data_IF_139115178197
#
_entry.id   IF_139115178197
#
_cell.length_a   1.000
_cell.length_b   1.000
_cell.length_c   1.000
_cell.angle_alpha   90.00
_cell.angle_beta   90.00
_cell.angle_gamma   90.00
#
_symmetry.space_group_name_H-M   'P 1'
#
loop_
_entity.id
_entity.type
_entity.pdbx_description
1 polymer ?
#
# COMPACT_ATOMS: atom_id res chain seq x y z
N UNK A 1 1.71 -31.30 20.28
CA UNK A 1 2.88 -32.41 19.18
C UNK A 1 2.34 -32.40 18.12
N UNK A 2 0.87 -33.04 17.74
CA UNK A 2 1.13 -33.25 16.31
C UNK A 2 0.89 -32.24 14.77
N UNK A 3 0.70 -30.99 15.80
CA UNK A 3 0.92 -29.84 14.93
C UNK A 3 2.32 -29.59 13.95
N UNK A 4 3.01 -30.13 15.06
CA UNK A 4 5.08 -30.08 14.73
C UNK A 4 4.89 -31.05 13.83
N UNK A 5 4.46 -32.35 13.29
CA UNK A 5 4.85 -33.29 12.14
C UNK A 5 4.21 -32.69 11.16
N UNK A 6 3.05 -31.99 10.97
CA UNK A 6 3.05 -31.64 9.29
C UNK A 6 3.18 -30.33 9.31
N UNK A 7 3.83 -29.82 10.01
CA UNK A 7 4.60 -28.30 9.90
C UNK A 7 5.98 -28.89 9.11
N UNK A 8 6.61 -29.89 9.83
CA UNK A 8 7.51 -30.14 8.84
C UNK A 8 7.29 -30.49 7.56
N UNK A 9 6.48 -31.43 7.12
CA UNK A 9 6.20 -31.51 6.16
C UNK A 9 5.36 -30.30 5.06
N UNK A 10 4.90 -29.54 5.62
CA UNK A 10 4.53 -28.34 4.94
C UNK A 10 5.75 -26.99 4.76
N UNK A 11 6.69 -27.51 5.84
CA UNK A 11 8.25 -27.00 5.57
C UNK A 11 8.66 -27.56 4.98
N UNK A 12 9.10 -28.98 4.48
CA UNK A 12 9.47 -29.56 2.90
C UNK A 12 9.10 -29.15 1.31
N UNK A 13 7.28 -28.70 1.76
CA UNK A 13 6.64 -28.25 0.76
C UNK A 13 6.71 -26.98 0.27
N UNK A 14 7.26 -25.70 0.47
CA UNK A 14 7.61 -24.26 0.50
C UNK A 14 8.89 -24.46 -1.37
N UNK A 15 9.46 -25.43 -1.24
CA UNK A 15 10.11 -26.36 -2.43
C UNK A 15 9.11 -25.71 -3.72
N UNK A 16 7.94 -26.25 -3.37
CA UNK A 16 6.96 -26.16 -4.36
C UNK A 16 5.82 -25.82 -4.56
N UNK A 17 5.78 -24.45 -4.45
CA UNK A 17 4.47 -23.78 -3.43
C UNK A 17 2.85 -23.79 -4.30
N UNK A 18 3.41 -24.60 -5.83
CA UNK A 18 1.97 -24.89 -6.49
C UNK A 18 1.39 -25.96 -5.87
N UNK A 19 1.76 -26.95 -5.17
CA UNK A 19 1.23 -27.97 -4.78
C UNK A 19 0.38 -27.95 -2.95
N UNK A 20 0.86 -27.17 -2.46
CA UNK A 20 0.44 -26.42 -0.95
C UNK A 20 -0.77 -26.36 -1.71
N UNK A 21 -1.80 -25.76 -2.45
CA UNK A 21 -3.07 -25.71 -2.26
C UNK A 21 -4.34 -26.45 -2.43
N UNK A 22 -3.70 -27.70 -3.18
CA UNK A 22 -4.14 -29.06 -3.34
C UNK A 22 -4.34 -29.66 -2.47
N UNK A 23 -3.63 -29.75 -1.36
CA UNK A 23 -3.28 -30.48 -0.16
C UNK A 23 -4.23 -30.28 1.03
N UNK A 24 -4.08 -28.48 0.97
CA UNK A 24 -5.04 -27.55 2.05
C UNK A 24 -5.99 -27.56 1.57
N UNK A 25 -6.77 -27.54 0.35
CA UNK A 25 -8.12 -27.61 0.02
C UNK A 25 -9.14 -28.01 0.49
N UNK A 26 -8.73 -29.64 1.38
CA UNK A 26 -9.46 -30.57 1.88
C UNK A 26 -9.30 -30.05 3.38
N UNK A 27 -8.05 -29.77 3.88
CA UNK A 27 -8.09 -28.82 5.50
C UNK A 27 -8.93 -28.13 5.32
N UNK A 28 -9.26 -26.69 4.73
CA UNK A 28 -10.03 -25.42 5.01
C UNK A 28 -11.35 -25.81 5.61
N UNK A 29 -11.83 -27.51 4.23
CA UNK A 29 -13.47 -27.72 4.67
C UNK A 29 -13.57 -28.32 6.07
N UNK A 30 -12.64 -28.74 6.72
CA UNK A 30 -12.61 -29.33 8.04
C UNK A 30 -13.82 -28.68 8.87
N UNK A 31 -14.54 -29.31 9.50
CA UNK A 31 -15.56 -28.34 10.91
C UNK A 31 -14.82 -27.94 11.94
N UNK A 32 -13.38 -28.57 12.23
CA UNK A 32 -12.69 -27.99 13.45
C UNK A 32 -12.09 -27.03 13.02
N UNK A 33 -11.71 -25.79 14.10
CA UNK A 33 -11.22 -24.42 13.65
C UNK A 33 -10.29 -24.15 13.69
N UNK A 34 -9.75 -25.26 14.14
CA UNK A 34 -8.04 -24.86 14.75
C UNK A 34 -7.69 -25.62 13.20
N UNK A 35 -7.71 -26.49 12.31
CA UNK A 35 -7.09 -27.07 11.54
C UNK A 35 -7.19 -26.01 10.36
N UNK A 36 -8.86 -25.28 10.44
CA UNK A 36 -8.88 -24.24 9.58
C UNK A 36 -7.89 -22.96 9.57
N UNK A 37 -7.67 -23.08 10.79
CA UNK A 37 -6.13 -21.51 11.08
C UNK A 37 -5.28 -22.48 10.83
N UNK A 38 -4.65 -23.09 10.96
CA UNK A 38 -3.14 -24.20 10.58
C UNK A 38 -3.34 -23.94 9.19
N UNK A 39 -4.61 -24.06 8.63
CA UNK A 39 -4.37 -24.05 6.95
C UNK A 39 -4.23 -22.94 6.38
N UNK A 40 -4.98 -22.13 6.63
CA UNK A 40 -4.71 -20.77 6.46
C UNK A 40 -3.01 -20.24 6.54
N UNK A 41 -2.98 -20.18 7.84
CA UNK A 41 -1.37 -20.39 8.46
C UNK A 41 -0.30 -21.19 7.18
N UNK A 42 -0.76 -22.20 7.13
CA UNK A 42 0.07 -22.83 6.02
C UNK A 42 0.28 -22.36 4.40
N UNK A 43 -0.73 -21.70 3.53
CA UNK A 43 -0.71 -21.92 3.02
C UNK A 43 -0.20 -20.04 2.64
N UNK A 44 -0.36 -19.27 3.97
CA UNK A 44 0.40 -17.64 4.02
C UNK A 44 1.88 -18.07 4.28
N UNK A 45 2.41 -19.48 4.70
CA UNK A 45 3.96 -19.57 4.41
C UNK A 45 4.27 -20.02 3.56
N UNK A 46 3.38 -21.04 2.69
CA UNK A 46 4.26 -21.70 1.49
C UNK A 46 4.37 -21.06 0.15
N UNK A 47 3.04 -19.96 0.40
CA UNK A 47 3.19 -19.44 -0.83
C UNK A 47 3.26 -17.56 -0.68
N UNK A 48 4.23 -17.41 0.88
CA UNK A 48 4.89 -16.44 0.14
C UNK A 48 5.83 -15.42 -0.69
N UNK A 49 5.06 -14.54 -0.99
CA UNK A 49 5.78 -14.00 -2.64
C UNK A 49 5.37 -14.31 -3.71
N UNK A 50 5.04 -15.44 -3.90
CA UNK A 50 4.22 -16.13 -5.07
C UNK A 50 3.15 -15.56 -5.44
N UNK A 51 2.16 -15.37 -4.97
CA UNK A 51 1.02 -14.86 -5.12
C UNK A 51 0.45 -15.52 -5.59
N UNK A 52 0.02 -16.86 -5.92
CA UNK A 52 -0.56 -17.99 -6.63
C UNK A 52 -2.42 -17.38 -6.27
N UNK A 53 -3.07 -17.82 -7.43
CA UNK A 53 -4.51 -17.31 -7.19
C UNK A 53 -5.52 -18.27 -6.50
N UNK A 54 -4.86 -19.28 -6.97
CA UNK A 54 -5.82 -20.50 -6.00
C UNK A 54 -5.61 -20.47 -4.50
N UNK A 55 -4.60 -20.15 -3.97
CA UNK A 55 -4.23 -20.05 -2.28
C UNK A 55 -5.29 -18.67 -2.15
N UNK A 56 -5.21 -17.61 -2.74
CA UNK A 56 -5.74 -16.54 -2.24
C UNK A 56 -7.39 -16.77 -2.60
N UNK A 57 -8.17 -18.01 -3.41
CA UNK A 57 -9.11 -18.22 -3.90
C UNK A 57 -9.63 -19.46 -2.64
N UNK A 58 -8.98 -19.91 -1.96
CA UNK A 58 -9.05 -20.79 -0.53
C UNK A 58 -9.07 -19.55 0.69
N UNK A 59 -8.46 -18.48 0.80
CA UNK A 59 -8.43 -17.90 1.92
C UNK A 59 -9.93 -17.14 1.91
N UNK A 60 -10.69 -16.27 0.83
CA UNK A 60 -11.39 -15.57 0.89
C UNK A 60 -12.77 -16.41 1.60
N UNK A 61 -13.13 -17.72 1.65
CA UNK A 61 -14.55 -17.78 2.54
C UNK A 61 -13.73 -17.96 3.76
N UNK A 62 -12.40 -17.96 4.51
CA UNK A 62 -11.60 -18.39 5.18
C UNK A 62 -11.68 -16.85 6.57
N UNK A 63 -11.89 -15.37 5.44
CA UNK A 63 -11.87 -14.66 6.03
C UNK A 63 -13.64 -14.17 6.58
N UNK A 64 -14.22 -15.31 6.14
CA UNK A 64 -15.60 -14.76 6.60
C UNK A 64 -16.26 -15.72 7.88
N UNK A 65 -15.61 -16.63 8.08
CA UNK A 65 -15.41 -17.61 9.05
C UNK A 65 -16.22 -17.09 9.74
N UNK A 66 -16.95 -17.84 10.71
CA UNK A 66 -17.92 -17.26 12.29
C UNK A 66 -16.29 -17.27 13.44
N UNK A 67 -15.42 -17.86 12.92
CA UNK A 67 -14.65 -17.87 14.38
C UNK A 67 -13.45 -16.93 13.76
N UNK A 68 -13.27 -16.38 15.11
CA UNK A 68 -12.73 -15.08 15.23
C UNK A 68 -10.79 -15.04 15.06
N UNK A 69 -10.47 -16.00 15.43
CA UNK A 69 -9.02 -16.69 15.10
C UNK A 69 -8.28 -17.33 13.96
N UNK A 70 -9.54 -18.07 13.42
CA UNK A 70 -9.32 -18.30 11.71
C UNK A 70 -9.96 -17.40 11.00
N UNK A 71 -10.82 -16.55 11.26
CA UNK A 71 -10.68 -14.80 10.61
C UNK A 71 -9.51 -14.59 10.47
N UNK A 72 -8.68 -13.62 11.60
CA UNK A 72 -7.42 -13.40 11.91
C UNK A 72 -5.83 -14.01 11.39
N UNK A 73 -6.39 -15.23 10.93
CA UNK A 73 -5.04 -16.30 9.99
C UNK A 73 -5.17 -16.03 9.20
N UNK A 74 -6.45 -15.49 8.36
CA UNK A 74 -6.59 -15.56 7.20
C UNK A 74 -5.80 -14.17 6.56
N UNK A 75 -6.42 -13.19 7.57
CA UNK A 75 -5.64 -11.74 7.03
C UNK A 75 -4.38 -11.97 7.14
N UNK A 76 -3.47 -12.48 8.12
CA UNK A 76 -2.23 -12.29 7.90
C UNK A 76 -1.73 -13.29 6.92
N UNK A 77 -2.52 -14.20 6.28
CA UNK A 77 -2.03 -15.73 5.31
C UNK A 77 -2.47 -14.31 3.87
N UNK A 78 -3.25 -13.90 4.08
CA UNK A 78 -3.42 -12.88 2.66
C UNK A 78 -2.54 -11.89 2.43
N UNK A 79 -1.97 -11.34 3.36
CA UNK A 79 -0.86 -10.05 3.53
C UNK A 79 0.79 -11.16 2.92
N UNK A 80 0.55 -11.81 3.75
CA UNK A 80 2.05 -12.71 3.36
C UNK A 80 1.93 -13.05 1.86
N UNK A 81 1.35 -13.64 1.04
CA UNK A 81 0.89 -14.17 -0.47
C UNK A 81 0.78 -13.00 -0.95
N UNK A 82 0.34 -11.40 -0.94
CA UNK A 82 0.28 -10.65 -1.43
C UNK A 82 1.36 -9.59 -1.28
N UNK A 83 2.36 -10.07 -0.64
CA UNK A 83 3.80 -9.09 -0.68
C UNK A 83 3.75 -8.70 -1.82
N UNK A 84 4.26 -7.44 -1.77
CA UNK A 84 5.06 -7.02 -3.17
C UNK A 84 4.29 -7.05 -4.22
N UNK A 85 2.93 -7.74 -4.28
CA UNK A 85 2.24 -7.83 -5.71
C UNK A 85 1.46 -6.53 -6.21
N UNK A 86 1.03 -6.23 -6.79
CA UNK A 86 0.31 -4.97 -7.76
C UNK A 86 -1.02 -5.53 -7.98
N UNK A 87 -1.78 -4.39 -8.52
CA UNK A 87 -3.06 -4.56 -9.08
C UNK A 87 -3.21 -5.08 -10.25
N UNK A 88 -1.83 -5.11 -11.08
CA UNK A 88 -1.56 -5.56 -12.73
C UNK A 88 -1.30 -7.26 -12.40
N UNK A 89 -1.17 -7.56 -11.31
CA UNK A 89 -0.40 -8.67 -11.19
C UNK A 89 -1.67 -9.77 -10.78
N UNK A 90 -2.83 -9.41 -9.77
CA UNK A 90 -3.32 -9.79 -9.30
C UNK A 90 -4.66 -8.57 -8.51
N UNK A 91 -5.30 -8.23 -9.14
CA UNK A 91 -6.74 -7.21 -9.06
C UNK A 91 -7.01 -7.48 -7.35
N UNK A 92 -7.04 -8.73 -7.22
CA UNK A 92 -7.79 -8.84 -5.73
C UNK A 92 -6.89 -8.28 -4.62
N UNK A 93 -5.54 -7.59 -4.51
CA UNK A 93 -4.73 -6.91 -3.58
C UNK A 93 -5.24 -5.65 -3.46
N UNK A 94 -6.34 -4.95 -4.24
CA UNK A 94 -7.13 -3.27 -3.65
C UNK A 94 -8.39 -4.20 -2.81
N UNK A 95 -8.79 -5.60 -3.35
CA UNK A 95 -10.31 -5.53 -2.20
C UNK A 95 -9.44 -6.46 -0.74
N UNK A 96 -8.40 -6.79 -1.04
CA UNK A 96 -8.02 -7.01 0.53
C UNK A 96 -7.57 -5.99 1.57
N UNK A 97 -7.18 -4.76 0.76
CA UNK A 97 -6.46 -3.28 1.09
C UNK A 97 -7.65 -2.93 2.30
N UNK A 98 -8.87 -3.16 0.87
CA UNK A 98 -10.13 -2.31 1.57
C UNK A 98 -10.82 -3.02 2.54
N UNK A 99 -10.62 -3.94 2.47
CA UNK A 99 -11.03 -4.93 3.62
C UNK A 99 -10.12 -4.81 4.71
N UNK A 100 -9.07 -5.11 5.10
CA UNK A 100 -8.05 -4.63 6.14
C UNK A 100 -8.47 -3.40 7.16
N UNK A 101 -8.79 -2.14 5.88
CA UNK A 101 -9.09 -0.53 6.30
C UNK A 101 -10.54 -0.78 6.90
N UNK A 102 -11.28 -2.00 6.28
CA UNK A 102 -12.77 -1.89 6.93
C UNK A 102 -13.14 -2.65 7.85
N UNK A 103 -12.15 -3.48 8.59
CA UNK A 103 -11.87 -4.23 10.00
C UNK A 103 -11.32 -3.50 11.13
N UNK A 104 -10.87 -2.63 10.16
CA UNK A 104 -9.98 -1.88 11.31
C UNK A 104 -10.74 -0.73 11.67
N UNK A 105 -11.49 0.21 10.89
CA UNK A 105 -12.68 1.16 11.14
C UNK A 105 -13.79 0.10 12.31
N UNK A 106 -14.46 -0.43 12.01
CA UNK A 106 -15.38 -0.75 11.72
C UNK A 106 -15.80 -1.03 13.58
N UNK A 107 -16.00 -0.53 14.65
CA UNK A 107 -16.41 -1.30 15.69
C UNK A 107 -16.89 -2.55 15.90
N UNK A 108 -17.94 -3.10 15.35
CA UNK A 108 -18.28 -4.21 15.72
C UNK A 108 -17.47 -5.50 15.37
N UNK A 109 -16.22 -5.22 14.68
CA UNK A 109 -15.35 -6.26 14.40
C UNK A 109 -14.55 -6.97 15.44
N UNK A 110 -14.46 -7.93 16.13
CA UNK A 110 -13.57 -8.50 17.37
C UNK A 110 -12.10 -8.17 17.06
N UNK A 111 -11.86 -7.75 18.62
CA UNK A 111 -10.38 -7.41 18.69
C UNK A 111 -9.50 -8.04 17.89
N UNK A 112 -9.25 -9.35 17.90
CA UNK A 112 -8.32 -10.29 17.58
C UNK A 112 -8.70 -10.55 15.53
N UNK A 113 -9.71 -10.12 14.98
CA UNK A 113 -9.67 -9.71 13.76
C UNK A 113 -9.33 -8.44 13.56
N UNK A 114 -9.12 -7.27 14.50
CA UNK A 114 -8.63 -6.14 14.02
C UNK A 114 -7.34 -6.27 13.87
N UNK A 115 -6.54 -6.97 15.12
CA UNK A 115 -5.17 -7.17 15.23
C UNK A 115 -4.71 -7.88 14.14
N UNK A 116 -5.81 -9.04 13.44
CA UNK A 116 -4.66 -9.57 12.50
C UNK A 116 -4.78 -8.57 11.19
N UNK A 117 -6.43 -7.61 10.70
CA UNK A 117 -6.07 -6.74 10.24
C UNK A 117 -4.84 -5.55 9.78
N UNK A 118 -4.36 -5.10 11.49
CA UNK A 118 -3.27 -4.09 11.62
C UNK A 118 -2.32 -4.90 11.27
N UNK A 119 -1.87 -6.14 11.54
CA UNK A 119 -0.40 -7.02 11.42
C UNK A 119 -0.30 -7.05 9.36
N UNK A 120 -1.61 -7.47 8.84
CA UNK A 120 -1.63 -7.99 7.21
C UNK A 120 -1.69 -6.51 6.76
N UNK A 121 -2.16 -5.27 7.02
CA UNK A 121 -1.90 -4.33 6.36
C UNK A 121 0.22 -3.50 6.89
N UNK A 122 0.54 -3.54 8.01
CA UNK A 122 1.86 -3.83 7.93
C UNK A 122 2.36 -4.27 6.96
N UNK A 123 2.04 -5.97 7.38
CA UNK A 123 3.01 -6.84 6.12
C UNK A 123 3.09 -6.27 5.30
N UNK A 124 2.25 -6.19 4.81
CA UNK A 124 1.85 -5.79 3.08
C UNK A 124 2.80 -4.72 2.68
N UNK A 125 2.75 -3.28 3.33
CA UNK A 125 3.66 -2.47 3.13
C UNK A 125 4.96 -2.16 3.65
N UNK A 126 5.18 -3.65 4.39
CA UNK A 126 6.43 -3.82 4.97
C UNK A 126 7.50 -3.06 4.10
N UNK A 127 8.90 -2.27 4.69
CA UNK A 127 10.30 -1.84 3.89
C UNK A 127 10.04 -0.49 2.83
N UNK A 128 8.64 0.02 2.98
CA UNK A 128 8.36 1.03 2.36
C UNK A 128 7.74 -0.27 0.65
N UNK A 129 8.18 -0.92 0.98
CA UNK A 129 7.30 -2.35 -0.01
C UNK A 129 8.38 -2.87 -0.79
N UNK A 130 9.68 -2.84 0.04
CA UNK A 130 10.65 -2.80 -0.89
C UNK A 130 11.27 -4.35 -0.17
N UNK A 131 10.13 -5.11 0.88
CA UNK A 131 11.18 -5.81 1.69
C UNK A 131 9.79 -7.15 0.77
N UNK A 132 10.30 -8.41 0.90
CA UNK A 132 9.56 -9.36 0.74
C UNK A 132 9.75 -10.66 1.72
N UNK A 133 8.66 -11.64 1.98
CA UNK A 133 8.68 -12.63 2.93
C UNK A 133 9.45 -14.14 2.36
N UNK A 134 10.78 -14.51 1.91
CA UNK A 134 10.86 -16.00 1.79
C UNK A 134 11.63 -16.52 2.79
N UNK A 135 11.20 -18.03 2.43
CA UNK A 135 11.95 -19.19 2.97
C UNK A 135 13.18 -19.53 2.44
N UNK A 136 13.17 -19.31 1.14
CA UNK A 136 14.49 -19.45 0.59
C UNK A 136 15.26 -18.57 -0.53
N UNK A 137 16.38 -18.46 0.05
CA UNK A 137 17.38 -18.18 -1.01
C UNK A 137 17.16 -18.09 -2.03
N UNK A 138 17.76 -16.97 -3.30
CA UNK A 138 17.40 -16.80 -4.20
C UNK A 138 18.10 -17.94 -5.51
N UNK A 139 19.49 -18.54 -4.55
CA UNK A 139 20.11 -19.73 -4.54
C UNK A 139 19.62 -20.92 -4.94
N UNK A 140 18.49 -21.24 -4.51
CA UNK A 140 17.47 -22.21 -3.77
C UNK A 140 17.61 -22.75 -2.44
N UNK A 141 19.06 -22.81 -1.66
CA UNK A 141 19.09 -22.40 -0.13
C UNK A 141 18.39 -22.29 0.57
N UNK A 142 17.73 -22.82 1.52
CA UNK A 142 17.01 -22.59 2.38
C UNK A 142 17.63 -21.01 3.74
N UNK A 143 16.78 -20.41 3.77
CA UNK A 143 17.10 -19.10 4.76
C UNK A 143 16.58 -19.88 6.21
N UNK A 144 17.55 -19.82 7.71
CA UNK A 144 17.66 -20.33 8.28
C UNK A 144 16.85 -19.31 9.18
N UNK A 145 16.93 -18.48 9.29
CA UNK A 145 17.20 -16.84 9.85
C UNK A 145 14.88 -16.45 9.00
N UNK A 146 14.93 -16.60 8.48
CA UNK A 146 13.65 -16.61 7.67
C UNK A 146 12.86 -17.53 8.17
N UNK A 147 13.19 -19.04 8.14
CA UNK A 147 12.51 -19.88 8.53
C UNK A 147 12.54 -19.98 9.76
N UNK A 148 13.30 -19.49 10.94
CA UNK A 148 13.36 -19.12 12.46
C UNK A 148 11.91 -17.73 13.07
N UNK A 149 12.29 -17.30 12.21
CA UNK A 149 11.40 -16.11 11.98
C UNK A 149 10.22 -16.04 11.95
N UNK A 150 9.90 -16.78 11.00
CA UNK A 150 8.42 -17.18 10.58
C UNK A 150 7.59 -18.10 11.48
N UNK A 151 8.68 -19.20 12.38
CA UNK A 151 8.16 -20.23 12.88
C UNK A 151 7.76 -19.53 14.40
N UNK A 152 9.10 -18.17 14.74
CA UNK A 152 8.60 -17.78 15.84
C UNK A 152 7.23 -16.99 16.09
N UNK A 153 7.13 -16.19 14.38
CA UNK A 153 6.25 -15.25 14.73
C UNK A 153 4.50 -16.10 14.47
N UNK A 154 4.69 -17.18 14.07
CA UNK A 154 3.67 -18.41 14.44
C UNK A 154 2.94 -18.67 15.90
N UNK A 155 3.84 -18.56 16.68
CA UNK A 155 3.64 -18.31 18.60
C UNK A 155 2.94 -17.06 18.68
N UNK A 156 2.63 -16.47 18.07
CA UNK A 156 2.08 -14.95 18.57
C UNK A 156 0.82 -15.20 20.01
N UNK A 157 0.55 -16.64 19.74
CA UNK A 157 -0.78 -16.72 20.53
C UNK A 157 -1.19 -16.59 21.72
N UNK A 158 0.28 -16.79 22.75
CA UNK A 158 0.44 -16.71 24.32
C UNK A 158 0.96 -15.59 24.47
N UNK A 159 2.00 -14.99 23.71
CA UNK A 159 3.21 -13.95 23.97
C UNK A 159 3.07 -13.21 22.36
N UNK A 160 2.29 -11.70 22.73
CA UNK A 160 2.24 -11.09 21.66
C UNK A 160 3.02 -10.22 21.14
N UNK A 161 4.07 -10.04 21.93
CA UNK A 161 5.66 -9.24 21.67
C UNK A 161 6.21 -10.20 20.50
N UNK A 162 6.18 -11.75 20.53
CA UNK A 162 7.43 -12.80 19.60
C UNK A 162 6.39 -12.25 18.06
N UNK A 163 5.45 -11.14 17.61
CA UNK A 163 5.18 -10.60 16.61
C UNK A 163 6.28 -10.31 15.69
N UNK A 164 7.26 -9.34 16.70
CA UNK A 164 8.47 -8.58 16.17
C UNK A 164 9.48 -9.09 15.51
N UNK A 165 9.51 -11.06 15.51
CA UNK A 165 10.61 -11.44 15.09
C UNK A 165 10.12 -11.90 13.59
N UNK A 166 9.19 -11.30 12.98
CA UNK A 166 8.85 -11.24 11.57
C UNK A 166 9.61 -10.48 10.66
N UNK A 167 10.81 -9.49 11.58
CA UNK A 167 11.54 -8.74 11.03
C UNK A 167 12.84 -9.61 10.42
N UNK A 168 12.88 -10.89 10.94
CA UNK A 168 14.04 -12.03 10.19
C UNK A 168 13.58 -12.11 9.12
N UNK A 169 12.28 -12.33 8.86
CA UNK A 169 11.63 -12.93 7.77
C UNK A 169 11.85 -11.97 6.29
N UNK A 170 12.02 -10.98 6.73
CA UNK A 170 11.84 -9.60 6.05
C UNK A 170 13.40 -9.91 4.81
N UNK A 171 13.37 -9.76 3.57
CA UNK A 171 14.41 -9.86 2.49
C UNK A 171 14.26 -8.53 2.02
N UNK A 172 14.76 -7.90 1.64
CA UNK A 172 14.97 -6.65 0.86
C UNK A 172 15.12 -7.03 -0.78
N UNK A 173 14.11 -6.95 -1.44
CA UNK A 173 14.32 -6.57 -3.09
C UNK A 173 14.72 -5.83 -3.73
N UNK A 174 16.10 -5.68 -3.99
CA UNK A 174 17.25 -4.78 -4.64
C UNK A 174 18.25 -5.59 -5.17
N UNK A 175 18.44 -4.45 -6.54
CA UNK A 175 19.33 -4.84 -7.20
C UNK A 175 20.66 -4.00 -7.01
N UNK A 176 21.79 -3.93 -6.56
CA UNK A 176 22.84 -3.17 -6.03
C UNK A 176 24.05 -3.94 -6.78
N UNK A 177 24.73 -3.02 -7.94
CA UNK A 177 25.67 -2.90 -8.73
C UNK A 177 27.02 -2.49 -7.15
N UNK A 178 28.09 -3.58 -7.62
CA UNK A 178 29.03 -3.16 -6.97
C UNK A 178 30.19 -2.55 -7.63
N UNK A 179 31.11 -1.78 -7.48
CA UNK A 179 32.87 -1.94 -8.12
C UNK A 179 33.45 -2.90 -7.51
N UNK A 180 34.66 -3.10 -7.88
CA UNK A 180 35.90 -3.37 -7.29
C UNK A 180 36.36 -3.27 -5.53
N UNK A 181 35.86 -1.63 -6.14
CA UNK A 181 36.18 -0.61 -4.54
C UNK A 181 35.04 -1.26 -3.55
N UNK A 182 34.15 -1.80 -3.86
CA UNK A 182 33.16 -2.02 -2.79
C UNK A 182 32.10 -0.68 -2.96
N UNK A 183 32.08 0.30 -3.62
CA UNK A 183 31.78 1.15 -3.84
C UNK A 183 29.97 1.30 -5.32
N UNK A 184 29.21 2.26 -5.11
CA UNK A 184 28.29 1.63 -5.69
C UNK A 184 28.50 2.50 -7.25
N UNK A 185 28.48 2.53 -8.06
CA UNK A 185 28.34 3.13 -9.28
C UNK A 185 26.74 3.39 -9.87
N UNK A 186 26.96 5.18 -10.69
CA UNK A 186 25.85 5.14 -10.99
C UNK A 186 25.69 4.09 -12.37
N UNK A 187 24.84 3.46 -12.21
CA UNK A 187 24.29 2.58 -13.37
C UNK A 187 22.94 2.43 -13.83
N UNK A 188 22.72 2.20 -15.16
CA UNK A 188 21.27 1.34 -15.33
C UNK A 188 21.08 0.48 -15.97
N UNK A 189 19.53 -0.09 -15.41
CA UNK A 189 19.63 -1.91 -15.68
C UNK A 189 18.29 -1.38 -16.66
N UNK A 190 18.36 -2.25 -17.42
CA UNK A 190 17.22 -2.45 -19.01
C UNK A 190 16.04 -3.34 -18.15
N UNK A 191 14.71 -2.92 -17.53
CA UNK A 191 14.02 -3.91 -17.36
C UNK A 191 13.22 -3.53 -19.16
N UNK A 192 13.13 -5.39 -19.32
CA UNK A 192 12.06 -5.32 -20.54
C UNK A 192 10.27 -5.79 -20.22
N UNK A 193 10.26 -4.97 -19.31
CA UNK A 193 8.76 -4.94 -18.97
C UNK A 193 8.00 -3.57 -18.82
N UNK A 194 7.05 -3.45 -18.96
CA UNK A 194 6.33 -2.04 -18.72
C UNK A 194 5.95 -1.65 -17.40
N UNK A 195 6.56 -0.37 -16.91
CA UNK A 195 6.50 0.57 -15.57
C UNK A 195 5.36 0.12 -14.89
N UNK A 196 3.69 0.08 -15.13
CA UNK A 196 2.82 -0.26 -14.41
C UNK A 196 3.14 -1.72 -13.55
N UNK A 197 3.54 -2.87 -13.96
CA UNK A 197 3.44 -3.93 -13.48
C UNK A 197 4.16 -3.74 -12.41
N UNK A 198 5.68 -3.04 -12.28
CA UNK A 198 6.25 -3.58 -11.40
C UNK A 198 6.93 -2.02 -10.47
N UNK A 199 5.85 -0.95 -10.72
CA UNK A 199 5.40 0.38 -9.89
C UNK A 199 4.92 0.25 -9.10
N UNK A 200 5.39 1.16 -8.07
CA UNK A 200 5.22 1.21 -6.29
C UNK A 200 3.29 1.37 -6.32
N UNK A 201 2.60 0.39 -6.20
CA UNK A 201 0.92 1.19 -5.70
C UNK A 201 0.61 2.83 -5.37
N UNK A 202 0.22 3.24 -5.65
CA UNK A 202 -0.28 4.29 -4.93
C UNK A 202 -0.15 4.43 -3.25
N UNK A 203 0.08 5.62 -2.79
CA UNK A 203 -0.43 5.68 -1.40
C UNK A 203 -1.85 5.84 -1.35
N UNK A 204 -2.29 4.80 -0.54
CA UNK A 204 -3.83 5.30 0.23
C UNK A 204 -4.29 7.07 0.63
N UNK A 205 -4.46 7.61 -0.65
CA UNK A 205 -4.47 9.53 -0.12
C UNK A 205 -5.94 8.91 0.97
N UNK A 206 -5.42 10.01 1.89
CA UNK A 206 -6.52 9.92 3.25
C UNK A 206 -7.37 10.56 2.75
N UNK A 207 -8.69 10.14 2.37
CA UNK A 207 -10.07 10.55 2.54
C UNK A 207 -10.44 11.89 2.63
N UNK A 208 -9.21 12.96 1.99
CA UNK A 208 -9.95 14.54 1.46
C UNK A 208 -10.30 14.84 0.57
N UNK A 209 -10.88 14.11 -0.41
CA UNK A 209 -11.73 14.54 -1.80
C UNK A 209 -12.77 14.02 -1.55
N UNK A 210 -13.63 12.69 -0.72
CA UNK A 210 -14.53 12.62 -0.17
C UNK A 210 -15.56 13.76 0.65
N UNK A 211 -14.87 14.24 1.47
CA UNK A 211 -15.33 15.54 1.93
C UNK A 211 -15.90 16.85 0.68
N UNK A 212 -14.84 17.19 0.00
CA UNK A 212 -15.24 18.19 -0.97
C UNK A 212 -16.31 17.87 -2.08
N UNK A 213 -16.23 15.95 -2.45
CA UNK A 213 -17.11 15.65 -3.39
C UNK A 213 -19.06 15.65 -2.67
N UNK A 214 -18.94 15.45 -1.06
CA UNK A 214 -19.89 15.36 -0.45
C UNK A 214 -20.82 17.02 -0.42
N UNK A 215 -19.71 18.38 -0.36
CA UNK A 215 -19.93 18.92 0.18
C UNK A 215 -20.70 19.47 -1.53
N UNK A 216 -19.87 19.48 -2.73
CA UNK A 216 -20.38 19.77 -3.48
C UNK A 216 -21.98 19.04 -4.15
N UNK A 217 -22.18 18.19 -4.20
CA UNK A 217 -23.75 17.35 -3.84
C UNK A 217 -24.68 18.25 -2.79
N UNK A 218 -24.47 18.31 -1.86
CA UNK A 218 -24.62 19.07 -0.95
C UNK A 218 -25.26 20.16 -1.50
N UNK A 219 -24.28 21.42 -1.66
CA UNK A 219 -24.44 22.56 -2.49
C UNK A 219 -25.08 22.23 -3.51
N UNK A 220 -25.28 21.29 -4.76
CA UNK A 220 -26.38 21.65 -5.78
C UNK A 220 -27.75 21.46 -5.25
N UNK A 221 -27.49 20.30 -4.48
CA UNK A 221 -28.76 19.94 -3.68
C UNK A 221 -29.67 20.43 -2.84
N UNK A 222 -28.92 21.59 -2.25
CA UNK A 222 -29.61 22.73 -1.51
C UNK A 222 -29.60 23.98 -2.52
N UNK A 223 -29.12 24.21 -3.60
CA UNK A 223 -29.24 25.29 -4.39
C UNK A 223 -30.39 25.09 -5.49
N UNK A 224 -30.64 23.91 -5.77
CA UNK A 224 -31.34 23.45 -6.71
C UNK A 224 -32.71 23.81 -6.21
N UNK A 225 -32.89 23.11 -4.65
CA UNK A 225 -33.89 23.52 -3.97
C UNK A 225 -34.22 24.28 -3.42
N UNK A 226 -33.77 25.63 -2.98
CA UNK A 226 -33.85 26.88 -3.24
C UNK A 226 -34.27 27.58 -4.10
N UNK A 227 -33.87 27.23 -5.88
CA UNK A 227 -34.35 27.67 -6.96
C UNK A 227 -35.69 27.07 -7.12
N UNK A 228 -35.91 25.91 -7.13
CA UNK A 228 -37.57 25.18 -6.94
C UNK A 228 -38.48 26.31 -5.97
N UNK A 229 -38.14 26.39 -4.87
CA UNK A 229 -38.71 26.89 -3.59
C UNK A 229 -39.08 28.64 -3.56
N UNK A 230 -37.87 29.16 -4.34
CA UNK A 230 -38.02 30.71 -5.16
C UNK A 230 -39.01 30.53 -6.80
N UNK A 231 -39.10 29.41 -7.64
CA UNK A 231 -40.06 29.78 -8.14
C UNK A 231 -41.38 29.37 -7.79
N UNK A 232 -41.77 28.58 -7.04
CA UNK A 232 -42.98 28.27 -6.49
C UNK A 232 -43.16 29.74 -5.82
N UNK A 233 -42.26 30.66 -4.93
CA UNK A 233 -42.75 31.71 -4.04
C UNK A 233 -43.03 32.79 -5.55
N UNK A 234 -42.68 32.58 -6.36
CA UNK A 234 -42.76 33.68 -7.72
C UNK A 234 -44.04 33.31 -8.13
N UNK A 235 -44.59 32.05 -8.90
CA UNK A 235 -45.55 31.62 -9.13
C UNK A 235 -47.28 31.94 -7.87
N UNK A 236 -46.42 32.11 -6.64
CA UNK A 236 -47.32 32.64 -5.71
C UNK A 236 -47.83 34.20 -5.55
N UNK A 237 -46.67 34.79 -5.74
CA UNK A 237 -46.80 36.39 -5.63
C UNK A 237 -47.51 36.72 -6.75
N UNK A 238 -47.62 36.19 -8.19
CA UNK A 238 -48.56 36.74 -9.15
C UNK A 238 -49.91 36.12 -8.87
N UNK A 239 -50.39 35.63 -7.58
CA UNK A 239 -51.86 35.11 -7.87
C UNK A 239 -52.44 35.63 -6.61
N UNK A 240 -51.58 37.08 -6.01
CA UNK A 240 -52.60 37.69 -4.48
C UNK A 240 -52.31 39.53 -4.93
N UNK A 241 -52.01 40.15 -5.77
CA UNK A 241 -52.48 41.55 -5.68
C UNK A 241 -53.76 41.65 -6.23
N UNK A 242 -54.88 41.71 -5.72
CA UNK A 242 -55.71 42.76 -5.59
C UNK A 242 -56.17 43.01 -3.90
N UNK A 243 -56.20 44.08 -3.55
CA UNK A 243 -57.15 44.69 -2.24
C UNK A 243 -56.28 45.22 -1.08
N UNK A 244 -55.23 46.56 -0.59
CA UNK A 244 -55.89 47.19 0.52
C UNK A 244 -55.74 47.41 1.42
N UNK A 245 -54.52 47.61 2.29
CA UNK A 245 -54.28 48.63 3.41
C UNK A 245 -54.42 48.43 4.80
N UNK A 246 -53.33 49.16 5.68
CA UNK A 246 -53.24 49.60 6.73
C UNK A 246 -52.74 49.29 8.39
N UNK A 247 -51.10 49.61 8.13
CA UNK A 247 -50.68 49.64 9.33
C UNK A 247 -51.30 49.99 10.90
N UNK A 248 -50.72 49.80 12.19
CA UNK A 248 -49.30 49.58 12.49
C UNK A 248 -49.72 49.74 14.07
N UNK A 249 -48.85 49.13 15.34
CA UNK A 249 -48.37 49.29 16.42
C UNK A 249 -47.39 49.25 17.18
N UNK A 250 -46.16 49.45 16.70
CA UNK A 250 -44.66 49.00 17.69
C UNK A 250 -43.94 48.22 17.86
N UNK A 251 -42.44 48.52 18.41
CA UNK A 251 -41.65 48.98 18.23
C UNK A 251 -40.17 48.46 17.79
N UNK A 252 -39.10 49.62 18.03
CA UNK A 252 -38.24 50.00 17.91
C UNK A 252 -37.12 48.92 17.62
N UNK A 253 -35.77 49.33 16.95
CA UNK A 253 -35.14 50.54 16.11
C UNK A 253 -33.81 49.71 15.70
N UNK A 254 -33.04 50.49 14.57
CA UNK A 254 -32.44 51.39 13.84
C UNK A 254 -30.60 50.94 13.53
N UNK A 255 -30.60 51.41 12.01
CA UNK A 255 -28.92 51.75 11.85
C UNK A 255 -28.42 51.84 10.85
N UNK A 256 -28.84 52.20 9.52
CA UNK A 256 -28.73 52.98 8.20
C UNK A 256 -26.77 52.69 7.87
N UNK A 257 -27.17 51.95 6.11
CA UNK A 257 -26.15 52.58 5.58
C UNK A 257 -26.05 51.82 3.91
N UNK A 258 -27.11 52.40 3.15
CA UNK A 258 -27.02 52.84 2.00
C UNK A 258 -26.38 51.96 0.76
N UNK A 259 -26.87 52.32 -0.36
CA UNK A 259 -26.59 52.22 -1.94
C UNK A 259 -26.56 50.78 -2.32
N UNK A 260 -27.31 50.42 -3.33
CA UNK A 260 -27.43 50.58 -4.62
C UNK A 260 -26.87 50.70 -5.57
N UNK A 261 -26.62 49.67 -6.62
CA UNK A 261 -26.39 49.61 -7.98
C UNK A 261 -25.82 47.75 -8.69
N UNK A 262 -26.16 47.55 -9.72
CA UNK A 262 -26.84 47.60 -10.87
C UNK A 262 -26.68 46.41 -11.22
N UNK A 263 -28.16 46.08 -11.80
CA UNK A 263 -27.74 44.53 -12.93
C UNK A 263 -27.68 44.92 -13.99
N UNK A 264 -26.86 44.27 -14.94
CA UNK A 264 -27.62 44.08 -16.58
C UNK A 264 -26.83 42.84 -16.79
N UNK A 265 -28.10 41.81 -17.43
CA UNK A 265 -28.31 41.35 -18.90
C UNK A 265 -27.02 41.00 -19.37
N UNK A 266 -27.52 39.49 -20.14
CA UNK A 266 -28.55 39.20 -20.31
C UNK A 266 -27.46 37.46 -21.07
N UNK A 267 -28.39 36.44 -20.95
CA UNK A 267 -29.07 35.84 -22.12
C UNK A 267 -27.99 35.29 -22.67
N UNK A 268 -27.76 33.91 -23.07
CA UNK A 268 -28.70 32.67 -23.54
C UNK A 268 -27.83 31.86 -23.97
N UNK A 269 -28.84 30.59 -24.10
CA UNK A 269 -28.36 29.09 -24.90
C UNK A 269 -27.16 28.85 -25.35
N UNK A 270 -26.80 27.55 -25.25
CA UNK A 270 -27.59 26.26 -25.40
C UNK A 270 -26.72 25.09 -25.37
N UNK A 271 -26.92 23.85 -24.61
CA UNK A 271 -26.58 22.82 -24.84
C UNK A 271 -25.66 21.78 -25.59
N UNK A 272 -24.13 21.20 -25.10
CA UNK A 272 -24.33 20.40 -25.35
C UNK A 272 -24.17 19.19 -24.27
N UNK A 273 -24.94 18.41 -24.46
CA UNK A 273 -24.67 17.09 -23.98
C UNK A 273 -23.99 16.32 -24.66
N UNK A 274 -22.56 15.91 -23.75
CA UNK A 274 -21.92 14.80 -24.38
C UNK A 274 -21.41 14.04 -23.18
N UNK A 275 -21.68 12.61 -23.01
CA UNK A 275 -21.09 11.70 -22.93
C UNK A 275 -19.62 11.67 -22.31
N UNK A 276 -19.32 12.03 -20.89
CA UNK A 276 -18.36 11.67 -20.98
C UNK A 276 -17.96 9.81 -20.28
N UNK A 277 -18.26 9.20 -20.99
CA UNK A 277 -17.58 8.03 -20.63
C UNK A 277 -15.98 7.91 -20.80
N UNK A 278 -15.37 8.84 -20.63
CA UNK A 278 -13.69 8.66 -20.73
C UNK A 278 -13.57 7.11 -19.80
N UNK A 279 -13.16 6.01 -20.76
CA UNK A 279 -12.57 5.39 -20.26
C UNK A 279 -11.30 6.35 -20.57
N UNK A 280 -10.21 6.79 -20.05
CA UNK A 280 -8.47 6.84 -19.67
C UNK A 280 -8.44 5.36 -20.15
N UNK A 281 -8.16 5.50 -21.83
CA UNK A 281 -7.25 4.80 -22.24
C UNK A 281 -5.34 4.72 -21.79
N UNK A 282 -5.01 3.99 -20.77
CA UNK A 282 -3.91 4.46 -20.21
C UNK A 282 -2.79 4.37 -21.68
N UNK A 283 -2.00 5.34 -21.63
CA UNK A 283 -0.92 5.95 -22.69
C UNK A 283 -0.45 4.29 -22.79
N UNK A 284 -0.04 3.81 -23.95
CA UNK A 284 0.66 2.80 -24.10
C UNK A 284 2.04 2.90 -23.55
N UNK A 285 1.96 2.40 -21.98
CA UNK A 285 3.52 2.87 -21.34
C UNK A 285 4.69 1.94 -22.25
N UNK A 286 5.94 2.93 -22.26
CA UNK A 286 7.29 2.10 -23.07
C UNK A 286 7.46 1.12 -22.44
N UNK A 287 7.81 -0.50 -23.31
CA UNK A 287 8.00 -2.05 -22.78
C UNK A 287 9.31 -2.10 -22.54
N UNK A 288 9.97 -1.25 -21.86
CA UNK A 288 11.07 -1.06 -21.17
C UNK A 288 11.51 0.25 -20.06
N UNK A 289 11.66 -0.08 -18.92
CA UNK A 289 12.26 0.65 -18.31
C UNK A 289 13.82 0.83 -18.02
N UNK A 290 14.09 1.81 -17.93
CA UNK A 290 15.54 2.28 -17.11
C UNK A 290 15.78 2.30 -15.79
N UNK A 291 16.18 1.70 -14.83
CA UNK A 291 16.49 1.19 -13.92
C UNK A 291 18.13 2.16 -12.82
N UNK A 292 17.97 2.95 -12.12
CA UNK A 292 18.82 3.55 -11.88
C UNK A 292 19.29 2.48 -10.45
N UNK A 293 21.15 2.21 -10.36
CA UNK A 293 21.44 1.85 -9.10
C UNK A 293 21.29 2.80 -7.58
N UNK A 294 20.94 2.29 -6.76
CA UNK A 294 19.84 1.21 -6.58
C UNK A 294 18.62 0.82 -7.18
N UNK A 295 18.39 -0.23 -7.43
CA UNK A 295 16.96 -0.53 -7.90
C UNK A 295 16.21 -1.65 -7.14
N UNK A 296 15.07 -1.08 -6.74
CA UNK A 296 14.03 -2.71 -6.41
C UNK A 296 13.62 -3.20 -7.55
N UNK A 297 14.09 -4.57 -7.34
CA UNK A 297 13.15 -5.36 -8.46
C UNK A 297 12.74 -7.11 -7.66
N UNK A 298 11.42 -7.20 -8.71
CA UNK A 298 10.72 -8.17 -8.26
C UNK A 298 11.13 -9.16 -8.73
N UNK A 299 11.01 -10.51 -7.77
CA UNK A 299 11.37 -12.35 -8.68
C UNK A 299 11.19 -12.35 -10.30
N UNK A 300 10.09 -11.98 -10.48
CA UNK A 300 9.29 -11.94 -11.61
C UNK A 300 10.56 -10.85 -12.62
N UNK A 301 10.43 -10.09 -11.82
CA UNK A 301 11.22 -8.97 -13.01
C UNK A 301 12.55 -9.20 -13.25
N UNK A 302 13.19 -10.12 -12.99
CA UNK A 302 14.79 -10.53 -12.56
C UNK A 302 14.88 -11.25 -14.16
N UNK A 303 14.13 -11.89 -14.59
CA UNK A 303 13.35 -12.79 -16.15
C UNK A 303 13.82 -11.95 -17.08
N UNK A 304 13.51 -10.59 -16.82
CA UNK A 304 13.04 -9.78 -18.02
C UNK A 304 14.47 -8.64 -17.76
N UNK A 305 15.37 -8.82 -16.84
CA UNK A 305 16.47 -7.37 -16.34
C UNK A 305 17.34 -7.88 -17.83
N UNK A 306 18.37 -7.24 -18.48
CA UNK A 306 19.08 -6.91 -18.85
C UNK A 306 19.98 -5.79 -19.01
N UNK A 307 21.21 -5.98 -18.90
CA UNK A 307 22.12 -4.74 -19.15
C UNK A 307 21.92 -3.97 -20.57
N UNK A 308 21.89 -2.72 -20.70
CA UNK A 308 21.89 -2.09 -21.94
C UNK A 308 23.27 -2.21 -22.33
N UNK A 309 23.26 -2.46 -24.05
CA UNK A 309 24.61 -3.00 -24.94
C UNK A 309 25.42 -1.60 -25.38
N UNK A 310 26.78 -2.21 -24.70
CA UNK A 310 27.17 -0.73 -24.56
C UNK A 310 27.75 -0.31 -23.33
N UNK A 311 27.34 -0.81 -22.09
CA UNK A 311 27.88 -0.34 -20.44
C UNK A 311 28.99 -0.62 -20.10
N UNK A 312 29.80 0.64 -19.44
CA UNK A 312 30.96 0.62 -19.18
C UNK A 312 31.06 -0.59 -18.18
N UNK A 313 30.16 -0.81 -17.36
CA UNK A 313 30.49 -1.87 -16.26
C UNK A 313 29.65 -3.18 -16.70
N UNK A 314 30.26 -4.47 -16.32
CA UNK A 314 29.76 -6.02 -17.01
C UNK A 314 29.42 -6.37 -15.78
N UNK A 315 28.40 -7.23 -15.56
CA UNK A 315 28.52 -8.07 -14.37
C UNK A 315 29.32 -9.42 -14.48
N UNK A 316 30.13 -9.76 -13.40
CA UNK A 316 30.39 -11.22 -13.50
C UNK A 316 29.55 -12.23 -12.72
N UNK A 317 28.39 -11.65 -12.70
CA UNK A 317 26.87 -13.03 -12.22
C UNK A 317 26.14 -12.46 -13.04
N UNK A 318 25.08 -13.36 -13.86
CA UNK A 318 23.85 -12.89 -14.38
C UNK A 318 22.87 -12.15 -13.45
N UNK A 319 22.61 -11.14 -13.78
CA UNK A 319 21.85 -10.48 -13.05
C UNK A 319 20.50 -10.76 -12.60
N UNK A 320 20.09 -12.18 -12.96
CA UNK A 320 19.17 -13.02 -12.97
C UNK A 320 19.07 -13.52 -11.67
N UNK A 321 20.24 -13.58 -10.69
CA UNK A 321 20.38 -13.86 -9.49
C UNK A 321 20.01 -12.95 -8.71
N UNK A 322 19.93 -11.53 -8.43
CA UNK A 322 19.78 -9.95 -8.10
C UNK A 322 20.41 -9.98 -6.99
N UNK A 323 19.88 -8.69 -6.48
CA UNK A 323 20.81 -8.78 -5.16
C UNK A 323 22.69 -7.64 -5.19
N UNK A 324 23.43 -7.90 -4.41
CA UNK A 324 24.54 -7.60 -4.44
C UNK A 324 25.26 -8.51 -6.07
N UNK A 325 25.87 -7.32 -6.92
CA UNK A 325 26.19 -7.85 -7.73
C UNK A 325 27.76 -7.33 -8.04
N UNK A 326 28.87 -7.73 -8.46
CA UNK A 326 30.06 -7.71 -8.38
C UNK A 326 30.26 -6.91 -10.33
N UNK A 327 30.28 -5.81 -10.70
CA UNK A 327 30.31 -5.18 -11.72
C UNK A 327 31.84 -5.14 -11.98
N UNK A 328 32.27 -5.91 -13.25
CA UNK A 328 33.56 -5.16 -14.03
C UNK A 328 33.90 -3.90 -14.98
N UNK A 329 34.81 -3.04 -13.87
CA UNK A 329 34.79 -1.73 -15.44
C UNK A 329 35.66 -2.45 -16.28
N UNK A 330 35.05 -2.34 -17.86
CA UNK A 330 36.33 -2.51 -18.86
C UNK A 330 37.05 -0.95 -19.27
N UNK A 331 36.55 0.15 -18.20
CA UNK A 331 37.17 0.99 -18.84
C UNK A 331 37.99 2.21 -17.62
N UNK A 332 38.68 1.73 -16.85
CA UNK A 332 39.55 1.81 -15.68
C UNK A 332 39.87 3.65 -15.88
N UNK A 333 40.18 3.88 -16.98
CA UNK A 333 40.66 5.47 -17.20
C UNK A 333 39.59 6.27 -17.26
N UNK A 334 38.70 6.64 -16.95
CA UNK A 334 37.37 6.93 -17.19
C UNK A 334 36.89 7.08 -15.64
N UNK A 335 36.71 8.79 -14.77
CA UNK A 335 36.75 9.37 -13.61
C UNK A 335 35.22 8.43 -13.30
N UNK A 336 34.97 7.31 -12.06
CA UNK A 336 33.83 6.61 -11.60
C UNK A 336 32.88 7.98 -11.10
N UNK A 337 31.20 7.69 -11.78
CA UNK A 337 30.79 8.28 -10.86
C UNK A 337 29.95 7.53 -9.79
N UNK A 338 30.32 7.75 -8.74
CA UNK A 338 29.96 7.47 -7.75
C UNK A 338 29.13 7.80 -6.89
N UNK A 339 27.27 6.92 -6.45
CA UNK A 339 26.73 7.36 -5.49
C UNK A 339 27.51 6.83 -3.93
N UNK A 340 27.74 8.14 -3.38
CA UNK A 340 27.87 8.28 -1.90
C UNK A 340 27.28 7.02 -1.27
N UNK A 341 27.68 6.05 -0.81
CA UNK A 341 27.28 4.81 -0.08
C UNK A 341 26.89 5.84 1.54
N UNK A 342 25.63 5.53 1.46
CA UNK A 342 24.99 6.25 2.98
C UNK A 342 25.06 4.73 4.21
N UNK A 343 25.56 5.14 4.92
CA UNK A 343 25.79 4.06 6.24
C UNK A 343 25.11 3.97 6.79
N UNK A 344 24.59 2.73 7.06
CA UNK A 344 23.68 2.21 7.37
C UNK A 344 23.09 2.70 9.13
N UNK A 345 22.12 3.60 8.59
CA UNK A 345 21.81 4.48 9.91
C UNK A 345 21.52 5.77 9.15
N UNK A 346 21.44 6.44 8.18
CA UNK A 346 20.88 7.38 7.26
C UNK A 346 22.35 8.66 7.12
N UNK A 347 22.89 9.24 6.62
CA UNK A 347 23.48 10.42 6.59
C UNK A 347 23.83 10.55 8.51
N UNK A 348 24.67 10.31 9.31
CA UNK A 348 24.72 10.86 10.17
C UNK A 348 24.19 12.41 10.18
N UNK A 349 23.03 13.10 10.76
CA UNK A 349 22.49 13.79 10.97
C UNK A 349 24.00 14.44 11.76
N UNK A 350 25.05 15.09 11.49
CA UNK A 350 25.62 15.89 12.44
C UNK A 350 24.62 15.71 13.72
N UNK A 351 25.21 15.24 14.73
CA UNK A 351 24.26 15.57 16.03
C UNK A 351 24.24 16.96 15.90
N UNK A 352 23.13 17.67 15.87
CA UNK A 352 22.50 18.63 16.68
C UNK A 352 23.46 18.87 17.93
N UNK A 353 24.21 19.73 18.01
CA UNK A 353 25.22 19.57 19.14
C UNK A 353 23.94 19.80 20.27
N UNK A 354 24.34 19.18 21.18
CA UNK A 354 23.06 18.94 22.51
C UNK A 354 23.09 20.22 22.88
N UNK A 355 22.49 21.49 23.26
CA UNK A 355 22.38 22.74 22.98
C UNK A 355 22.97 23.24 24.54
N UNK A 356 24.30 23.67 24.79
CA UNK A 356 25.11 23.65 25.54
C UNK A 356 24.26 23.87 27.27
N UNK A 357 24.19 23.02 28.13
CA UNK A 357 23.68 23.10 29.60
C UNK A 357 23.22 24.64 29.80
N UNK A 358 22.83 25.40 30.13
CA UNK A 358 22.64 26.88 30.29
C UNK A 358 23.84 27.19 31.69
N UNK A 359 24.03 28.07 31.62
CA UNK A 359 25.17 28.70 32.45
C UNK A 359 24.53 28.85 33.76
N UNK A 360 25.06 28.19 35.40
CA UNK A 360 24.49 28.04 36.28
C UNK A 360 24.14 29.59 36.71
N UNK A 361 22.67 29.98 37.53
CA UNK A 361 22.21 31.05 37.26
C UNK A 361 23.23 31.66 38.35
N UNK A 362 23.17 33.16 38.39
CA UNK A 362 24.28 33.86 39.04
C UNK A 362 22.71 34.43 39.78
N UNK A 363 22.85 34.08 41.29
CA UNK A 363 21.85 35.29 41.67
C UNK A 363 22.35 37.00 41.56
N UNK A 364 21.19 37.57 41.06
CA UNK A 364 21.65 38.82 41.37
C UNK A 364 21.44 39.36 42.93
N UNK A 365 22.13 40.03 44.25
CA UNK A 365 21.30 40.32 45.06
C UNK A 365 20.68 41.55 45.02
N UNK A 366 19.80 41.85 44.94
CA UNK A 366 18.86 43.41 45.01
C UNK A 366 17.19 42.59 45.49
#
# INVERSE_FOLDING_TARGET
MDLAIDSAEIMHRFRTPEQCPSVVSLLSESYNPHVRFGAAMALGIACAGTGLKDAITLLEPMTNDPVNYVRQGALIASSLILIQQNEVTCPKVTHFRQLYSKVINDKHDDIMAKFGAILAQGILDAGGRNVTVSLQSRTGHTNMEGVVGMLVFCQFWFWYPLTHFLSLAFTPTCLIGLNNDLKMPKLEFRSGAKPSTYAYPPNLEEKKDKTKEKVQTAVLSITAKQKKKEADKKEKEEKMEVDVKADDVTEKEDAKKKKKEKKTEESKSMDIVKEEKSEEAKEPEPNFQMLANPARVMRSQLKVLAMPEGSRYVPMKDISNGGLIMLRDVKPDEKEEIVEPVVAGGPKIEEEEEPEPPEPFEWTED
#
